data_IF_194284344823
#
_entry.id   IF_194284344823
#
_cell.length_a   1.000
_cell.length_b   1.000
_cell.length_c   1.000
_cell.angle_alpha   90.00
_cell.angle_beta   90.00
_cell.angle_gamma   90.00
#
_symmetry.space_group_name_H-M   'P 1'
#
loop_
_entity.id
_entity.type
_entity.pdbx_description
1 polymer ?
#
# COMPACT_ATOMS: atom_id res chain seq x y z
N UNK A 1 -0.51 21.23 15.53
CA UNK A 1 0.49 20.75 14.82
C UNK A 1 2.15 19.95 15.58
N UNK A 2 2.40 18.80 14.98
CA UNK A 2 3.54 18.38 16.03
C UNK A 2 4.94 18.52 15.98
N UNK A 3 5.57 18.74 17.06
CA UNK A 3 7.09 19.09 15.83
C UNK A 3 7.78 17.82 16.29
N UNK A 4 8.34 17.01 15.58
CA UNK A 4 9.40 15.82 15.79
C UNK A 4 10.86 16.60 15.60
N UNK A 5 11.69 16.39 16.53
CA UNK A 5 12.68 16.59 16.85
C UNK A 5 13.63 15.20 16.81
N UNK A 6 14.64 15.34 15.60
CA UNK A 6 15.53 14.09 15.47
C UNK A 6 17.03 14.46 15.23
N UNK A 7 18.05 13.97 15.35
CA UNK A 7 19.07 14.04 15.60
C UNK A 7 19.45 13.42 13.93
N UNK A 8 19.88 13.42 12.94
CA UNK A 8 20.66 13.12 11.88
C UNK A 8 21.72 13.23 11.15
N UNK A 9 22.19 12.37 10.74
CA UNK A 9 23.53 12.22 9.59
C UNK A 9 24.30 13.61 9.06
N UNK A 10 25.29 14.41 9.16
CA UNK A 10 25.27 15.22 8.53
C UNK A 10 25.46 15.25 6.79
N UNK A 11 25.52 14.15 6.59
CA UNK A 11 25.09 14.00 5.29
C UNK A 11 24.16 14.18 4.72
N UNK A 12 22.68 13.24 5.10
CA UNK A 12 21.41 13.33 5.14
C UNK A 12 20.71 15.01 5.36
N UNK A 13 21.45 15.68 6.61
CA UNK A 13 21.32 17.81 6.42
C UNK A 13 21.70 18.04 5.30
N UNK A 14 23.28 17.58 4.85
CA UNK A 14 23.73 18.28 3.80
C UNK A 14 22.49 17.92 2.29
N UNK A 15 22.71 16.64 2.27
CA UNK A 15 21.77 16.52 1.27
C UNK A 15 20.09 16.83 1.15
N UNK A 16 19.59 17.62 2.19
CA UNK A 16 18.36 18.10 2.32
C UNK A 16 18.63 19.52 2.06
N UNK A 17 19.63 20.28 2.11
CA UNK A 17 19.93 21.34 1.96
C UNK A 17 20.47 21.71 0.16
N UNK A 18 21.05 20.95 -0.09
CA UNK A 18 21.23 20.83 -1.67
C UNK A 18 19.90 21.11 -2.43
N UNK A 19 18.89 19.83 -2.33
CA UNK A 19 17.91 19.84 -2.59
C UNK A 19 16.95 21.18 -2.21
N UNK A 20 17.22 22.07 -1.58
CA UNK A 20 16.48 23.43 -0.93
C UNK A 20 17.03 24.34 -1.91
N UNK A 21 18.43 24.17 -2.18
CA UNK A 21 18.87 25.20 -2.58
C UNK A 21 18.98 25.24 -4.42
N UNK A 22 18.72 24.01 -4.72
CA UNK A 22 18.22 24.00 -5.94
C UNK A 22 16.81 23.81 -6.15
N UNK A 23 15.91 24.34 -4.95
CA UNK A 23 14.56 24.96 -5.03
C UNK A 23 13.94 23.98 -5.49
N UNK A 24 14.00 22.59 -5.15
CA UNK A 24 13.09 21.30 -5.66
C UNK A 24 12.16 21.59 -4.26
N UNK A 25 12.60 22.41 -3.25
CA UNK A 25 11.52 22.54 -1.89
C UNK A 25 11.59 23.60 -1.65
N UNK A 26 10.56 23.48 -0.59
CA UNK A 26 10.44 25.75 -0.39
C UNK A 26 11.27 25.64 1.01
N UNK A 27 11.41 24.87 1.54
CA UNK A 27 12.62 24.84 2.50
C UNK A 27 12.99 23.38 3.59
N UNK A 28 13.94 23.20 4.16
CA UNK A 28 13.99 21.98 4.95
C UNK A 28 13.03 21.33 5.80
N UNK A 29 12.10 22.01 6.39
CA UNK A 29 10.95 21.79 6.91
C UNK A 29 9.98 20.82 5.77
N UNK A 30 9.94 21.77 4.58
CA UNK A 30 8.75 21.22 3.28
C UNK A 30 9.43 19.95 3.05
N UNK A 31 10.62 19.33 2.56
CA UNK A 31 11.48 18.50 2.08
C UNK A 31 11.16 16.92 3.20
N UNK A 32 11.16 17.83 4.36
CA UNK A 32 10.76 16.45 5.65
C UNK A 32 9.49 15.72 5.41
N UNK A 33 8.79 17.16 5.25
CA UNK A 33 7.48 16.76 5.38
C UNK A 33 7.00 15.77 4.20
N UNK A 34 7.36 16.30 3.18
CA UNK A 34 7.06 15.91 1.87
C UNK A 34 7.90 13.97 1.37
N UNK A 35 8.83 13.49 2.26
CA UNK A 35 9.71 12.71 2.65
C UNK A 35 8.89 11.84 4.19
N UNK A 36 8.28 12.16 4.85
CA UNK A 36 7.71 11.27 6.04
C UNK A 36 6.36 11.43 5.34
N UNK A 37 5.26 11.87 4.59
CA UNK A 37 4.40 11.82 3.46
C UNK A 37 4.77 10.41 3.16
N UNK A 38 5.31 10.92 2.41
CA UNK A 38 5.91 9.62 1.38
C UNK A 38 6.00 7.70 1.69
N UNK A 39 6.72 8.06 2.82
CA UNK A 39 6.87 7.28 4.08
C UNK A 39 6.07 6.59 4.18
N UNK A 40 5.35 6.97 5.06
CA UNK A 40 3.92 6.82 5.52
C UNK A 40 3.00 6.15 4.46
N UNK A 41 2.67 6.74 3.28
CA UNK A 41 1.89 5.66 2.20
C UNK A 41 2.70 4.86 1.60
N UNK A 42 3.78 4.68 1.26
CA UNK A 42 4.21 3.52 1.11
C UNK A 42 3.51 2.50 1.87
N UNK A 43 4.15 2.45 3.00
CA UNK A 43 3.83 1.51 4.48
C UNK A 43 2.36 1.14 4.57
N UNK A 44 1.26 2.09 4.02
CA UNK A 44 -0.23 2.03 4.15
C UNK A 44 -0.67 1.06 2.88
N UNK A 45 -0.03 1.02 1.91
CA UNK A 45 0.16 0.71 0.77
C UNK A 45 0.64 -1.12 1.02
N UNK A 46 1.68 -0.82 1.40
CA UNK A 46 1.95 -2.16 1.79
C UNK A 46 1.21 -3.17 2.78
N UNK A 47 0.56 -2.11 4.04
CA UNK A 47 -0.30 -3.04 4.94
C UNK A 47 -1.22 -3.72 4.30
N UNK A 48 -1.98 -2.78 3.37
CA UNK A 48 -3.55 -3.02 2.22
C UNK A 48 -2.43 -4.47 1.48
N UNK A 49 -2.15 -4.29 0.80
CA UNK A 49 -0.85 -5.82 -0.15
C UNK A 49 -1.15 -6.72 0.86
N UNK A 50 -0.07 -6.95 1.94
CA UNK A 50 -0.63 -7.66 3.06
C UNK A 50 -1.52 -8.44 3.59
N UNK A 51 -3.08 -7.46 3.44
CA UNK A 51 -3.74 -8.14 3.52
C UNK A 51 -4.23 -8.26 2.88
N UNK A 52 -4.78 -8.24 1.32
CA UNK A 52 -5.00 -9.13 0.17
C UNK A 52 -4.22 -10.18 -0.22
N UNK A 53 -3.13 -10.12 0.02
CA UNK A 53 -2.21 -11.56 0.20
C UNK A 53 -3.03 -12.43 1.57
N UNK A 54 -3.12 -11.83 1.96
CA UNK A 54 -3.40 -12.75 3.86
C UNK A 54 -4.76 -13.36 3.59
N UNK A 55 -5.92 -12.52 2.91
CA UNK A 55 -7.65 -12.90 2.91
C UNK A 55 -6.95 -13.71 1.43
N UNK A 56 -6.26 -13.75 0.24
CA UNK A 56 -6.60 -14.73 -0.32
C UNK A 56 -5.86 -16.16 0.17
N UNK A 57 -4.79 -16.39 1.00
CA UNK A 57 -4.14 -17.23 1.36
C UNK A 57 -5.15 -17.89 2.33
N UNK A 58 -5.85 -17.29 3.29
CA UNK A 58 -6.84 -17.69 4.27
C UNK A 58 -8.23 -18.19 3.12
N UNK A 59 -8.85 -17.72 2.60
CA UNK A 59 -9.73 -18.14 1.65
C UNK A 59 -8.86 -19.29 0.61
N UNK A 60 -8.42 -20.69 1.33
CA UNK A 60 -8.71 -21.57 0.50
C UNK A 60 -10.17 -21.43 0.08
N UNK A 61 -10.42 -22.02 -1.08
CA UNK A 61 -11.97 -22.31 -1.76
C UNK A 61 -11.80 -23.50 -1.26
N UNK A 62 -12.81 -24.08 0.20
CA UNK A 62 -12.74 -25.40 0.74
C UNK A 62 -13.56 -26.28 -0.68
N UNK A 63 -12.85 -27.56 -1.00
CA UNK A 63 -13.60 -28.09 -1.94
C UNK A 63 -14.82 -28.29 -2.55
N UNK A 64 -15.49 -27.90 -0.92
CA UNK A 64 -17.02 -27.47 -0.91
C UNK A 64 -17.65 -26.27 -1.58
N UNK A 65 -16.85 -25.61 -1.40
CA UNK A 65 -17.24 -23.83 -1.98
C UNK A 65 -16.91 -23.92 -3.57
N UNK A 66 -15.84 -25.08 -3.53
CA UNK A 66 -15.69 -25.09 -5.48
C UNK A 66 -16.75 -26.32 -6.20
N UNK A 67 -17.41 -27.09 -5.19
CA UNK A 67 -18.31 -28.11 -5.88
C UNK A 67 -19.74 -27.39 -5.83
N UNK A 68 -20.10 -26.59 -4.60
CA UNK A 68 -21.13 -25.53 -5.13
C UNK A 68 -20.56 -24.80 -6.21
N UNK A 69 -19.90 -24.37 -6.73
CA UNK A 69 -19.67 -23.70 -7.47
C UNK A 69 -20.17 -24.21 -9.09
N UNK A 70 -19.53 -25.43 -8.99
CA UNK A 70 -19.91 -25.97 -10.45
C UNK A 70 -21.35 -26.31 -10.58
N UNK A 71 -21.84 -27.27 -9.00
CA UNK A 71 -23.08 -27.64 -9.27
C UNK A 71 -24.38 -25.82 -9.76
N UNK A 72 -23.97 -24.83 -8.64
CA UNK A 72 -24.68 -24.03 -9.81
C UNK A 72 -24.68 -23.15 -10.83
N UNK A 73 -23.25 -23.60 -11.33
CA UNK A 73 -23.08 -23.34 -13.29
C UNK A 73 -23.46 -24.19 -13.90
N UNK A 74 -23.86 -25.71 -13.46
CA UNK A 74 -24.18 -26.92 -14.26
C UNK A 74 -25.77 -26.59 -14.42
N UNK A 75 -26.77 -25.84 -12.87
CA UNK A 75 -28.16 -25.96 -12.87
C UNK A 75 -28.05 -24.52 -13.56
N UNK A 76 -27.44 -23.76 -14.07
CA UNK A 76 -27.83 -22.30 -14.87
C UNK A 76 -27.54 -22.99 -16.33
N UNK A 77 -26.56 -24.00 -16.48
CA UNK A 77 -26.69 -24.51 -18.20
C UNK A 77 -27.96 -24.70 -18.77
N UNK A 78 -28.33 -25.96 -17.43
CA UNK A 78 -29.79 -26.55 -17.80
C UNK A 78 -30.79 -25.46 -17.80
N UNK A 79 -31.18 -24.62 -17.25
CA UNK A 79 -32.37 -23.27 -17.17
C UNK A 79 -32.32 -23.31 -18.51
N UNK A 80 -31.37 -22.99 -19.37
CA UNK A 80 -30.92 -22.19 -20.46
C UNK A 80 -32.00 -22.51 -21.59
N UNK A 81 -33.03 -22.17 -22.49
CA UNK A 81 -33.56 -22.99 -23.71
C UNK A 81 -33.25 -23.43 -24.59
N UNK A 82 -31.97 -23.62 -24.48
CA UNK A 82 -30.93 -23.99 -26.12
C UNK A 82 -31.53 -25.32 -26.55
#
# INVERSE_FOLDING_TARGET
>A
MAQLVTRSPDGIARAVDDLVEARVFASRSDAVRAGLEAVIERERRAAVGRTIVASYRRVLQDDDDLARSDAATAAMIAEEPW
#
